data_IF_511973655077
#
_entry.id   IF_511973655077
#
_cell.length_a   1.000
_cell.length_b   1.000
_cell.length_c   1.000
_cell.angle_alpha   90.00
_cell.angle_beta   90.00
_cell.angle_gamma   90.00
#
_symmetry.space_group_name_H-M   'P 1'
#
loop_
_entity.id
_entity.type
_entity.pdbx_description
1 polymer ?
#
# COMPACT_ATOMS: atom_id res chain seq x y z
N UNK A 1 6.29 -27.80 15.63
CA UNK A 1 6.78 -26.70 15.22
C UNK A 1 8.13 -26.10 15.63
N UNK A 2 9.23 -25.95 15.01
CA UNK A 2 10.66 -26.05 15.74
C UNK A 2 10.93 -24.38 15.47
N UNK A 3 11.40 -24.04 16.41
CA UNK A 3 11.73 -22.80 17.42
C UNK A 3 12.09 -21.70 15.12
N UNK A 4 12.77 -22.54 14.83
CA UNK A 4 13.39 -21.59 13.54
C UNK A 4 11.92 -21.80 12.37
N UNK A 5 11.10 -22.27 12.54
CA UNK A 5 9.66 -22.58 11.65
C UNK A 5 9.31 -21.26 12.10
N UNK A 6 8.86 -21.54 13.28
CA UNK A 6 8.74 -20.13 13.65
C UNK A 6 8.48 -19.09 13.95
N UNK A 7 9.77 -18.57 13.90
CA UNK A 7 10.61 -17.65 13.60
C UNK A 7 10.22 -16.81 12.08
N UNK A 8 10.77 -17.89 10.64
CA UNK A 8 10.57 -17.73 9.92
C UNK A 8 8.81 -17.54 9.05
N UNK A 9 7.72 -17.92 10.03
CA UNK A 9 6.58 -18.17 10.17
C UNK A 9 5.95 -16.18 9.90
N UNK A 10 6.41 -15.71 11.41
CA UNK A 10 6.34 -14.68 11.62
C UNK A 10 6.75 -13.31 11.19
N UNK A 11 6.17 -12.28 10.67
CA UNK A 11 6.48 -11.06 9.70
C UNK A 11 5.67 -10.05 10.56
N UNK A 12 6.45 -8.70 10.98
CA UNK A 12 5.51 -7.82 11.08
C UNK A 12 5.98 -6.22 10.76
N UNK A 13 4.81 -5.81 10.21
CA UNK A 13 5.32 -4.54 9.69
C UNK A 13 4.08 -3.20 10.40
N UNK A 14 4.60 -1.96 10.51
CA UNK A 14 4.28 -0.84 10.39
C UNK A 14 3.64 -0.39 9.40
N UNK A 15 2.58 0.46 9.74
CA UNK A 15 1.59 1.59 8.67
C UNK A 15 2.02 2.85 8.89
N UNK A 16 3.07 3.97 8.22
CA UNK A 16 2.55 4.61 8.47
C UNK A 16 2.32 5.60 7.54
N UNK A 17 1.95 7.30 7.74
CA UNK A 17 1.28 8.59 6.96
C UNK A 17 1.16 9.60 7.38
N UNK A 18 1.24 10.62 6.70
CA UNK A 18 0.54 12.09 6.82
C UNK A 18 -1.24 11.42 7.37
N UNK A 19 -1.54 11.95 7.56
CA UNK A 19 -3.15 12.01 8.66
C UNK A 19 -3.86 11.88 7.26
N UNK A 20 -5.06 11.63 7.50
CA UNK A 20 -5.75 11.66 6.30
C UNK A 20 -5.21 10.74 4.70
N UNK A 21 -4.01 10.43 4.87
CA UNK A 21 -3.82 9.63 3.89
C UNK A 21 -4.62 8.30 3.17
N UNK A 22 -5.05 7.77 4.07
CA UNK A 22 -5.81 6.77 4.15
C UNK A 22 -4.96 5.28 4.66
N UNK A 23 -4.63 5.74 6.36
CA UNK A 23 -3.78 4.63 6.78
C UNK A 23 -4.64 3.27 7.83
N UNK A 24 -5.62 4.19 8.00
CA UNK A 24 -6.98 3.28 8.64
C UNK A 24 -7.76 2.60 7.85
N UNK A 25 -7.99 2.85 6.64
CA UNK A 25 -8.49 2.77 5.59
C UNK A 25 -8.11 1.20 4.80
N UNK A 26 -6.54 1.39 4.60
CA UNK A 26 -5.77 0.58 4.16
C UNK A 26 -5.62 -0.84 5.48
N UNK A 27 -5.12 -0.71 6.96
CA UNK A 27 -5.26 -1.14 7.99
C UNK A 27 -6.63 -2.27 7.91
N UNK A 28 -7.57 -1.85 7.77
CA UNK A 28 -8.86 -2.37 7.65
C UNK A 28 -8.61 -3.53 6.32
N UNK A 29 -8.61 -2.99 5.32
CA UNK A 29 -8.16 -4.11 4.04
C UNK A 29 -7.00 -5.06 4.30
N UNK A 30 -6.25 -4.69 5.01
CA UNK A 30 -5.29 -6.39 5.63
C UNK A 30 -5.96 -6.98 6.15
N UNK A 31 -6.27 -6.41 7.14
CA UNK A 31 -7.55 -7.32 8.59
C UNK A 31 -8.58 -7.96 7.42
N UNK A 32 -9.32 -7.56 6.69
CA UNK A 32 -10.45 -8.28 5.62
C UNK A 32 -9.38 -9.42 4.74
N UNK A 33 -8.42 -9.00 4.52
CA UNK A 33 -7.75 -9.76 3.33
C UNK A 33 -6.97 -11.39 4.14
N UNK A 34 -6.84 -10.84 5.45
CA UNK A 34 -6.51 -11.90 6.41
C UNK A 34 -7.64 -12.69 6.71
N UNK A 35 -8.63 -12.42 6.98
CA UNK A 35 -10.04 -12.84 7.39
C UNK A 35 -10.09 -12.25 8.81
N UNK A 36 -9.39 -11.48 9.69
CA UNK A 36 -8.95 -10.96 11.09
C UNK A 36 -10.62 -10.23 11.29
N UNK A 37 -11.67 -9.15 10.42
CA UNK A 37 -12.60 -8.75 9.87
C UNK A 37 -13.34 -9.38 8.98
N UNK A 38 -14.89 -9.57 9.07
CA UNK A 38 -15.82 -9.71 8.05
C UNK A 38 -16.79 -8.68 7.13
N UNK A 39 -15.68 -6.86 7.61
CA UNK A 39 -16.40 -6.08 6.88
C UNK A 39 -15.65 -5.24 7.37
N UNK A 40 -14.68 -4.42 6.38
CA UNK A 40 -14.53 -3.14 6.84
C UNK A 40 -15.51 -2.01 7.39
N UNK A 41 -14.79 -1.44 8.00
CA UNK A 41 -15.51 0.08 8.06
C UNK A 41 -15.42 1.08 7.37
N UNK A 42 -16.22 1.78 6.74
CA UNK A 42 -16.10 2.84 5.96
C UNK A 42 -16.04 4.38 6.78
N UNK A 43 -14.28 4.83 7.08
CA UNK A 43 -14.31 6.27 7.83
C UNK A 43 -14.89 6.78 7.49
N UNK A 44 -15.36 7.27 6.16
CA UNK A 44 -16.25 8.45 5.80
C UNK A 44 -17.74 8.24 5.43
N UNK A 45 -18.49 8.44 6.32
CA UNK A 45 -19.68 8.72 6.26
C UNK A 45 -20.24 8.98 8.39
N UNK A 46 -20.46 10.50 7.86
CA UNK A 46 -21.11 11.07 9.15
C UNK A 46 -22.75 10.29 9.36
N UNK A 47 -22.82 9.02 8.91
CA UNK A 47 -23.76 7.96 9.05
C UNK A 47 -23.92 6.59 9.62
N UNK A 48 -22.59 6.15 9.33
CA UNK A 48 -22.21 4.51 9.81
C UNK A 48 -21.70 4.93 10.87
N UNK A 49 -22.36 4.18 12.03
CA UNK A 49 -22.04 4.06 13.72
C UNK A 49 -20.91 3.00 13.87
N UNK A 50 -20.18 2.13 12.99
CA UNK A 50 -19.31 1.76 13.30
C UNK A 50 -17.62 2.27 13.47
N UNK A 51 -17.33 2.48 14.13
CA UNK A 51 -15.65 2.65 14.70
C UNK A 51 -14.87 1.65 13.63
N UNK A 52 -13.53 2.89 13.18
CA UNK A 52 -12.35 1.40 12.68
C UNK A 52 -12.07 -0.06 13.92
N UNK A 53 -11.65 -0.89 13.44
CA UNK A 53 -11.39 -1.60 14.23
C UNK A 53 -10.18 -1.43 15.49
N UNK A 54 -9.32 -0.70 14.54
CA UNK A 54 -8.37 -0.21 15.14
C UNK A 54 -8.07 0.70 15.92
N UNK A 55 -9.63 1.32 16.22
CA UNK A 55 -9.49 2.40 16.88
C UNK A 55 -10.17 1.87 18.46
N UNK A 56 -9.29 1.65 19.61
CA UNK A 56 -9.78 1.27 20.79
C UNK A 56 -10.29 1.95 21.67
N UNK A 57 -9.66 3.28 21.54
CA UNK A 57 -9.89 4.27 22.65
C UNK A 57 -11.39 5.31 22.56
N UNK A 58 -12.50 5.12 23.53
CA UNK A 58 -13.38 6.39 23.07
C UNK A 58 -13.49 7.41 22.48
N UNK A 59 -11.74 7.89 22.85
CA UNK A 59 -11.23 9.27 21.99
C UNK A 59 -10.83 9.05 20.89
N UNK A 60 -10.26 8.20 20.44
CA UNK A 60 -10.05 7.23 18.82
C UNK A 60 -11.51 7.40 18.03
N UNK A 61 -12.18 7.24 18.77
CA UNK A 61 -13.91 7.00 18.05
C UNK A 61 -14.24 8.35 17.63
N UNK A 62 -14.03 9.40 18.61
CA UNK A 62 -14.60 10.54 18.77
C UNK A 62 -14.30 11.10 18.29
N UNK A 63 -12.54 11.42 18.04
CA UNK A 63 -11.87 12.63 17.20
C UNK A 63 -11.43 11.95 15.74
N UNK A 64 -11.73 10.60 15.52
CA UNK A 64 -11.56 9.45 13.99
C UNK A 64 -10.04 9.93 13.91
N UNK A 65 -9.27 9.92 14.95
CA UNK A 65 -7.64 10.04 15.10
C UNK A 65 -7.09 9.07 15.95
N UNK A 66 -5.54 7.88 15.24
CA UNK A 66 -5.59 7.24 16.18
C UNK A 66 -4.33 7.84 17.06
N UNK A 67 -4.81 7.52 18.11
CA UNK A 67 -4.13 8.42 19.35
C UNK A 67 -2.45 7.28 19.95
N UNK A 68 -2.88 5.43 19.88
CA UNK A 68 -2.34 4.70 20.05
C UNK A 68 -1.57 3.86 19.24
N UNK A 69 -0.28 3.36 19.02
CA UNK A 69 -0.40 2.00 18.62
C UNK A 69 -0.63 0.95 18.36
N UNK A 70 -2.04 0.21 17.89
CA UNK A 70 -3.04 -1.19 18.31
C UNK A 70 -1.74 -1.91 17.62
N UNK A 71 -1.41 -2.92 17.72
CA UNK A 71 -1.02 -4.05 17.26
C UNK A 71 -2.01 -5.15 16.60
N UNK A 72 -2.24 -5.40 15.46
CA UNK A 72 -3.13 -6.72 14.82
C UNK A 72 -2.71 -7.91 14.54
N UNK A 73 -3.31 -8.86 14.72
CA UNK A 73 -2.43 -10.27 14.20
C UNK A 73 -3.49 -10.61 12.96
N UNK A 74 -2.91 -11.96 12.21
CA UNK A 74 -3.77 -12.53 11.30
C UNK A 74 -2.94 -13.51 10.85
N UNK A 75 -3.32 -14.50 9.89
CA UNK A 75 -2.98 -15.39 9.40
C UNK A 75 -3.09 -15.27 7.74
N UNK A 76 -2.19 -14.97 6.77
CA UNK A 76 -2.00 -14.64 5.77
C UNK A 76 -0.85 -15.61 4.94
N UNK A 77 -1.22 -16.13 3.41
CA UNK A 77 -0.69 -17.02 2.99
C UNK A 77 0.51 -18.08 3.75
N UNK A 78 0.05 -18.47 5.11
CA UNK A 78 0.85 -19.64 6.11
C UNK A 78 1.62 -18.80 7.08
N UNK A 79 1.66 -17.59 6.88
CA UNK A 79 2.62 -16.77 7.49
C UNK A 79 1.44 -15.78 8.69
N UNK A 80 2.23 -15.92 10.29
CA UNK A 80 1.46 -15.21 10.94
C UNK A 80 2.05 -13.41 10.34
N UNK A 81 0.90 -12.54 10.56
CA UNK A 81 1.60 -11.49 10.21
C UNK A 81 0.92 -10.64 11.58
N UNK A 82 1.55 -9.43 12.12
CA UNK A 82 2.06 -8.87 13.17
C UNK A 82 1.83 -7.56 12.37
N UNK A 83 0.80 -6.75 12.43
CA UNK A 83 0.81 -5.64 11.96
C UNK A 83 0.32 -4.17 12.98
N UNK A 84 1.27 -3.24 12.82
CA UNK A 84 1.25 -2.13 13.93
C UNK A 84 0.54 -1.30 13.48
N UNK A 85 -0.95 -0.30 13.49
CA UNK A 85 -0.80 0.69 13.12
C UNK A 85 -0.94 1.87 14.13
N UNK A 86 0.01 2.72 13.94
CA UNK A 86 0.55 3.80 14.33
C UNK A 86 0.10 5.32 13.87
N UNK A 87 -0.46 5.92 15.33
CA UNK A 87 -0.91 7.25 14.66
C UNK A 87 -0.46 8.24 13.78
N UNK A 88 -0.98 8.39 13.47
CA UNK A 88 -0.93 9.33 12.29
C UNK A 88 -0.49 10.77 12.31
N UNK A 89 -0.75 11.57 13.89
CA UNK A 89 -0.97 12.62 14.41
C UNK A 89 0.49 12.71 14.90
N UNK A 90 1.19 14.61 14.29
CA UNK A 90 2.71 14.61 15.05
C UNK A 90 2.78 14.99 16.52
N UNK A 91 1.57 14.75 17.38
CA UNK A 91 1.54 14.96 18.51
C UNK A 91 1.74 13.66 19.39
N UNK A 92 1.88 12.30 18.25
CA UNK A 92 2.13 10.89 19.09
C UNK A 92 3.49 10.23 17.89
N UNK A 93 4.35 10.91 17.60
CA UNK A 93 5.49 10.85 16.91
C UNK A 93 6.34 9.83 17.31
N UNK A 94 6.29 10.18 19.05
CA UNK A 94 7.22 9.40 19.88
C UNK A 94 6.73 7.57 20.00
N UNK A 95 6.02 7.07 20.06
CA UNK A 95 5.24 5.89 20.34
C UNK A 95 5.45 5.67 18.41
N UNK A 96 5.24 6.27 17.39
CA UNK A 96 5.51 5.82 16.14
C UNK A 96 7.03 5.69 16.07
N UNK A 97 8.27 6.30 16.28
CA UNK A 97 9.41 6.32 16.43
C UNK A 97 9.80 5.07 17.21
N UNK A 98 9.15 4.38 18.09
CA UNK A 98 9.31 3.54 18.88
C UNK A 98 8.49 2.27 18.45
N UNK A 99 7.73 2.15 17.56
CA UNK A 99 6.93 1.09 17.01
C UNK A 99 8.01 0.90 15.58
N UNK A 100 8.46 1.75 14.56
CA UNK A 100 9.54 1.59 14.07
C UNK A 100 10.68 0.97 14.15
N UNK A 101 10.91 0.64 15.78
CA UNK A 101 12.14 0.05 16.05
C UNK A 101 12.01 -1.87 16.10
N UNK A 102 10.53 -1.99 16.16
CA UNK A 102 10.08 -3.51 16.38
C UNK A 102 9.84 -4.32 14.76
N UNK A 103 9.96 -3.60 13.75
CA UNK A 103 9.42 -4.14 12.49
C UNK A 103 10.19 -4.72 11.54
N UNK A 104 9.79 -5.47 10.70
CA UNK A 104 10.72 -6.09 9.60
C UNK A 104 10.52 -5.40 8.64
N UNK A 105 9.19 -4.25 8.41
CA UNK A 105 9.13 -3.36 7.33
C UNK A 105 8.34 -2.01 7.55
N UNK A 106 8.11 -1.65 6.75
CA UNK A 106 7.15 -0.75 6.67
C UNK A 106 6.71 -0.12 5.38
N UNK A 107 4.99 0.29 5.87
CA UNK A 107 4.38 0.64 4.45
C UNK A 107 3.25 2.02 4.54
N UNK A 108 4.79 2.63 4.26
CA UNK A 108 4.23 4.06 3.79
C UNK A 108 3.05 4.28 2.70
N UNK A 109 1.99 4.90 3.16
CA UNK A 109 1.05 5.64 2.43
C UNK A 109 1.05 7.34 2.28
N UNK A 110 0.63 7.06 0.67
CA UNK A 110 1.06 8.35 0.03
C UNK A 110 -0.13 8.63 -0.23
N UNK A 111 -0.60 10.13 -0.14
CA UNK A 111 -2.38 10.60 -1.04
C UNK A 111 -1.66 11.01 -2.63
N UNK A 112 -2.37 10.31 -3.65
CA UNK A 112 -1.90 10.57 -4.63
C UNK A 112 -2.28 11.91 -5.21
N UNK A 113 -3.14 12.62 -4.59
CA UNK A 113 -3.68 14.47 -4.55
C UNK A 113 -2.31 15.23 -3.65
N UNK A 114 -2.18 15.19 -2.70
CA UNK A 114 -1.31 15.85 -1.89
C UNK A 114 0.20 15.20 -2.35
N UNK A 115 0.85 14.33 -2.62
CA UNK A 115 1.96 13.52 -2.80
C UNK A 115 2.49 13.54 -1.20
N UNK A 116 3.78 14.02 -1.53
CA UNK A 116 4.78 13.75 -0.10
C UNK A 116 4.87 14.90 1.09
N UNK A 117 4.01 14.55 1.93
CA UNK A 117 3.36 15.89 3.01
C UNK A 117 4.83 15.89 3.91
N UNK A 118 4.79 16.64 5.09
CA UNK A 118 5.88 17.05 6.25
C UNK A 118 6.27 15.84 7.14
N UNK A 119 5.00 15.20 7.63
CA UNK A 119 4.96 14.09 8.54
C UNK A 119 5.38 12.59 7.79
N UNK A 120 5.31 12.54 6.07
CA UNK A 120 5.83 11.93 5.61
C UNK A 120 7.63 11.71 5.69
N UNK A 121 7.91 12.80 5.17
CA UNK A 121 9.26 12.83 5.72
C UNK A 121 10.23 12.95 6.56
N UNK A 122 9.52 13.08 7.89
CA UNK A 122 10.01 13.09 9.10
C UNK A 122 9.58 11.11 9.49
N UNK A 123 9.09 10.89 8.68
CA UNK A 123 8.73 9.62 9.52
C UNK A 123 10.20 8.59 8.38
N UNK A 124 10.23 9.54 7.24
CA UNK A 124 11.20 8.40 6.16
C UNK A 124 12.67 8.53 7.07
N UNK A 125 12.71 10.30 7.79
CA UNK A 125 14.28 10.18 8.20
C UNK A 125 14.32 9.16 9.25
N UNK A 126 13.37 8.63 10.00
CA UNK A 126 13.74 7.54 11.18
C UNK A 126 13.75 6.16 10.53
N UNK A 127 13.12 5.89 9.12
CA UNK A 127 13.11 4.77 9.06
C UNK A 127 14.53 4.43 8.24
N UNK A 128 15.48 5.69 7.85
CA UNK A 128 16.53 5.75 7.01
C UNK A 128 17.79 5.68 8.14
N UNK A 129 17.56 6.21 9.64
CA UNK A 129 18.63 6.00 10.74
C UNK A 129 18.40 4.53 10.80
N UNK A 130 17.75 3.66 10.75
CA UNK A 130 17.83 2.32 11.18
C UNK A 130 17.53 1.68 9.75
N UNK A 131 17.94 1.94 8.93
CA UNK A 131 18.10 1.40 7.26
C UNK A 131 16.68 0.25 7.43
N UNK A 132 15.59 0.83 8.21
CA UNK A 132 14.39 0.01 7.93
C UNK A 132 14.06 -0.28 6.37
N UNK A 133 13.62 -1.26 5.91
CA UNK A 133 12.85 -1.83 4.56
C UNK A 133 11.83 -0.61 4.74
N UNK A 134 11.12 -0.50 3.32
CA UNK A 134 10.05 0.20 3.33
C UNK A 134 9.40 0.03 1.89
N UNK A 135 8.51 -0.29 1.96
CA UNK A 135 7.26 -0.27 1.02
C UNK A 135 6.29 1.24 0.67
N UNK A 136 6.18 1.67 -0.75
CA UNK A 136 5.37 2.57 -0.42
C UNK A 136 4.01 2.29 -1.17
N UNK A 137 2.76 3.17 -0.70
CA UNK A 137 1.37 2.62 -1.34
C UNK A 137 0.72 4.33 -1.80
N UNK A 138 0.95 4.35 -2.76
CA UNK A 138 0.23 5.82 -3.48
C UNK A 138 -1.24 5.47 -3.45
N UNK A 139 -1.84 5.93 -2.33
CA UNK A 139 -3.17 5.38 -2.91
C UNK A 139 -4.46 7.14 -3.28
N UNK A 140 -5.27 6.32 -3.45
CA UNK A 140 -6.76 7.33 -3.84
C UNK A 140 -6.57 7.29 -5.13
N UNK A 141 -6.44 6.66 -6.04
CA UNK A 141 -5.92 7.15 -7.25
C UNK A 141 -7.33 6.93 -8.09
N UNK A 142 -8.47 6.89 -7.28
CA UNK A 142 -9.85 7.06 -7.63
C UNK A 142 -10.25 8.42 -7.78
N UNK A 143 -9.33 9.16 -7.35
CA UNK A 143 -9.34 10.59 -6.79
C UNK A 143 -9.02 11.69 -8.25
N UNK A 144 -8.73 12.65 -8.65
CA UNK A 144 -8.19 13.63 -9.33
C UNK A 144 -6.65 13.65 -8.43
N UNK A 145 -5.79 13.33 -8.75
CA UNK A 145 -4.37 13.11 -8.45
C UNK A 145 -3.83 13.64 -9.38
N UNK A 146 -1.95 13.93 -8.82
CA UNK A 146 -0.79 13.84 -9.69
C UNK A 146 -0.51 12.55 -10.66
N UNK A 147 0.28 13.36 -11.61
CA UNK A 147 0.95 12.07 -12.81
C UNK A 147 1.29 11.01 -11.51
N UNK A 148 1.56 10.08 -11.95
CA UNK A 148 2.23 8.76 -11.35
C UNK A 148 3.57 8.62 -11.29
N UNK A 149 4.39 9.10 -12.89
CA UNK A 149 5.57 9.33 -12.88
C UNK A 149 5.90 10.38 -12.11
N UNK A 150 5.17 11.71 -11.93
CA UNK A 150 5.80 12.86 -11.16
C UNK A 150 5.75 12.16 -9.68
N UNK A 151 4.38 11.46 -9.08
CA UNK A 151 4.94 11.03 -8.11
C UNK A 151 5.93 9.95 -7.30
N UNK A 152 6.45 9.53 -8.05
CA UNK A 152 7.59 8.38 -8.25
C UNK A 152 8.81 9.16 -8.27
N UNK A 153 8.92 10.28 -9.14
CA UNK A 153 9.96 11.79 -9.09
C UNK A 153 9.74 12.60 -8.02
N UNK A 154 8.62 12.44 -7.17
CA UNK A 154 8.54 13.51 -5.28
C UNK A 154 9.07 12.42 -4.55
N UNK A 155 9.11 11.35 -4.91
CA UNK A 155 9.10 10.35 -3.34
C UNK A 155 10.75 10.14 -3.70
N UNK A 156 11.20 9.92 -4.79
CA UNK A 156 13.17 9.84 -4.53
C UNK A 156 14.00 10.60 -4.12
N UNK A 157 13.53 12.43 -4.71
CA UNK A 157 13.48 13.32 -4.33
C UNK A 157 13.21 13.83 -2.59
N UNK A 158 12.18 13.78 -2.68
CA UNK A 158 11.49 14.26 -1.24
C UNK A 158 11.70 13.35 -0.03
N UNK A 159 12.03 11.59 -0.32
CA UNK A 159 12.45 10.65 0.93
C UNK A 159 13.78 10.51 0.16
N UNK A 160 14.47 10.78 -0.25
CA UNK A 160 16.01 10.44 -0.53
C UNK A 160 16.00 8.88 -0.66
N UNK A 161 15.11 8.25 -1.11
CA UNK A 161 15.54 6.60 -1.04
C UNK A 161 15.06 6.37 -2.75
N UNK A 162 15.78 5.73 -3.70
CA UNK A 162 15.10 4.90 -4.97
C UNK A 162 13.79 4.10 -4.68
N UNK A 163 13.22 3.72 -6.20
CA UNK A 163 11.85 3.24 -5.76
C UNK A 163 11.90 2.68 -6.92
N UNK A 164 11.15 1.61 -7.31
CA UNK A 164 10.47 0.34 -7.71
C UNK A 164 9.53 0.22 -8.24
N UNK A 165 8.61 0.64 -9.49
CA UNK A 165 7.06 0.10 -9.15
C UNK A 165 6.94 -1.27 -9.62
N UNK A 166 5.71 -1.83 -8.44
CA UNK A 166 5.74 -3.34 -8.47
C UNK A 166 4.47 -3.10 -9.04
N UNK A 167 3.44 -2.18 -9.01
CA UNK A 167 2.11 -2.27 -9.59
C UNK A 167 2.08 -0.38 -10.77
N UNK A 168 1.16 -0.47 -11.43
CA UNK A 168 0.82 0.62 -12.22
C UNK A 168 -0.29 0.80 -12.83
N UNK A 169 -1.14 1.79 -12.14
CA UNK A 169 -2.70 2.68 -12.65
C UNK A 169 -2.80 2.40 -14.01
N UNK A 170 -4.41 2.02 -14.05
CA UNK A 170 -4.25 2.18 -14.99
C UNK A 170 -5.81 3.60 -15.17
N UNK A 171 -5.37 4.46 -15.76
CA UNK A 171 -5.84 5.70 -15.64
C UNK A 171 -5.93 6.34 -13.82
N UNK A 172 -6.65 7.42 -14.17
CA UNK A 172 -6.85 7.89 -12.60
C UNK A 172 -8.13 9.00 -12.38
N UNK A 173 -8.56 9.24 -11.31
CA UNK A 173 -9.90 9.84 -11.33
C UNK A 173 -11.03 9.29 -11.74
N UNK A 174 -11.56 9.90 -12.42
CA UNK A 174 -12.92 9.44 -12.78
C UNK A 174 -12.32 8.10 -13.90
N UNK A 175 -10.97 8.44 -14.57
CA UNK A 175 -10.85 7.45 -15.86
C UNK A 175 -10.00 6.30 -14.80
N UNK A 176 -9.84 6.22 -14.06
CA UNK A 176 -9.39 5.01 -12.38
C UNK A 176 -9.63 3.69 -13.17
N UNK A 177 -9.47 2.92 -13.80
CA UNK A 177 -10.02 1.37 -14.29
C UNK A 177 -9.61 -0.20 -13.24
N UNK A 178 -8.44 0.26 -12.71
CA UNK A 178 -7.84 -0.51 -12.15
C UNK A 178 -6.14 -0.64 -12.19
N UNK A 179 -5.35 -1.64 -11.74
CA UNK A 179 -3.99 -1.79 -11.61
C UNK A 179 -3.46 -2.84 -12.38
N UNK A 180 -2.32 -2.89 -12.98
CA UNK A 180 -1.38 -3.85 -13.79
C UNK A 180 -0.64 -4.26 -12.64
N UNK A 181 -0.04 -5.82 -12.31
CA UNK A 181 0.75 -5.78 -11.32
C UNK A 181 1.99 -6.41 -12.50
N UNK A 182 2.52 -5.21 -12.36
CA UNK A 182 4.17 -5.25 -12.87
C UNK A 182 4.90 -6.97 -12.50
N UNK A 183 4.58 -7.19 -11.42
CA UNK A 183 5.67 -8.60 -10.97
C UNK A 183 5.11 -9.65 -11.21
N UNK A 184 3.74 -9.71 -11.22
CA UNK A 184 3.03 -11.17 -10.99
C UNK A 184 2.37 -11.17 -12.50
N UNK A 185 2.31 -10.05 -13.49
CA UNK A 185 1.98 -9.89 -14.69
C UNK A 185 0.13 -9.84 -14.89
N UNK A 186 -0.51 -9.36 -13.47
CA UNK A 186 -1.46 -9.00 -13.36
C UNK A 186 -2.63 -8.43 -13.96
N UNK A 187 -3.29 -8.12 -14.54
CA UNK A 187 -4.64 -6.91 -14.98
C UNK A 187 -5.30 -7.36 -13.95
N UNK A 188 -5.73 -6.33 -12.82
CA UNK A 188 -6.65 -6.20 -12.17
C UNK A 188 -7.67 -5.02 -12.51
N UNK A 189 -8.95 -5.36 -13.22
CA UNK A 189 -9.50 -4.34 -13.52
C UNK A 189 -11.12 -4.20 -12.19
N UNK A 190 -11.67 -2.67 -12.72
CA UNK A 190 -13.08 -2.32 -11.33
C UNK A 190 -13.69 -3.17 -12.08
N UNK A 191 -14.24 -4.04 -11.15
CA UNK A 191 -15.80 -4.73 -11.26
C UNK A 191 -16.70 -3.68 -10.41
N UNK A 192 -17.76 -3.20 -10.40
CA UNK A 192 -18.90 -2.73 -9.58
C UNK A 192 -19.22 -3.52 -8.25
N UNK A 193 -18.21 -4.21 -7.31
CA UNK A 193 -18.47 -5.41 -6.44
C UNK A 193 -17.90 -4.95 -5.54
N UNK A 194 -18.96 -3.78 -4.72
CA UNK A 194 -18.70 -3.43 -3.30
C UNK A 194 -18.76 -4.06 -2.15
N UNK A 195 -18.48 -5.12 -2.49
CA UNK A 195 -18.95 -6.57 -1.67
C UNK A 195 -17.75 -7.77 -1.62
N UNK A 196 -16.98 -7.93 -3.18
CA UNK A 196 -16.20 -8.88 -2.82
C UNK A 196 -14.52 -8.29 -2.48
N UNK A 197 -14.00 -9.45 -2.03
CA UNK A 197 -12.50 -9.03 -1.56
C UNK A 197 -11.77 -9.24 -2.43
N UNK A 198 -12.23 -9.69 -3.88
CA UNK A 198 -11.24 -10.02 -4.75
C UNK A 198 -11.66 -9.08 -5.96
N UNK A 199 -11.21 -8.49 -6.73
CA UNK A 199 -11.17 -8.21 -8.42
C UNK A 199 -10.37 -9.69 -9.15
N UNK A 200 -11.08 -9.95 -9.78
CA UNK A 200 -10.87 -11.26 -10.62
C UNK A 200 -9.74 -10.92 -11.47
N UNK A 201 -8.54 -11.31 -11.17
CA UNK A 201 -7.03 -10.96 -12.12
C UNK A 201 -7.18 -11.57 -13.95
N UNK A 202 -6.97 -11.17 -14.55
CA UNK A 202 -6.29 -11.26 -15.99
C UNK A 202 -5.27 -11.80 -15.85
N UNK A 203 -4.68 -13.23 -15.97
CA UNK A 203 -3.12 -13.04 -16.36
C UNK A 203 -2.31 -12.35 -17.60
N UNK A 204 -1.61 -11.24 -17.88
CA UNK A 204 -1.26 -11.09 -19.18
C UNK A 204 0.38 -10.98 -19.52
N UNK A 205 0.50 -12.07 -19.65
CA UNK A 205 2.64 -11.67 -19.56
C UNK A 205 3.04 -11.00 -21.25
N UNK A 206 2.45 -10.48 -21.98
CA UNK A 206 2.73 -10.04 -22.87
C UNK A 206 1.54 -8.87 -23.24
N UNK A 207 1.84 -7.61 -23.09
CA UNK A 207 1.26 -6.24 -23.37
C UNK A 207 0.62 -6.25 -24.49
N UNK A 208 1.35 -7.10 -25.79
CA UNK A 208 1.02 -7.10 -27.17
C UNK A 208 -0.82 -8.22 -26.83
N UNK A 209 -0.58 -9.04 -25.88
CA UNK A 209 -1.84 -9.51 -25.84
C UNK A 209 -3.27 -9.07 -26.38
N UNK A 210 -4.17 -9.21 -27.27
CA UNK A 210 -5.45 -8.21 -27.37
C UNK A 210 -6.28 -8.49 -26.46
N UNK A 211 -6.13 -9.33 -25.71
CA UNK A 211 -7.55 -9.52 -24.44
C UNK A 211 -6.92 -7.85 -23.55
N UNK A 212 -5.77 -7.10 -23.72
CA UNK A 212 -5.36 -6.06 -22.64
C UNK A 212 -6.18 -5.58 -23.85
N UNK A 213 -6.19 -4.65 -24.91
CA UNK A 213 -7.48 -3.66 -25.81
C UNK A 213 -8.84 -4.39 -25.60
N UNK A 214 -9.29 -5.83 -25.37
CA UNK A 214 -10.81 -6.06 -25.45
C UNK A 214 -11.55 -5.17 -23.67
N UNK A 215 -10.04 -5.48 -22.68
CA UNK A 215 -10.86 -5.29 -21.80
C UNK A 215 -10.95 -3.93 -20.85
N UNK A 216 -9.77 -3.17 -21.18
CA UNK A 216 -9.78 -1.55 -21.30
C UNK A 216 -9.97 -0.71 -22.34
N UNK A 217 -10.05 -1.65 -23.30
CA UNK A 217 -10.15 0.02 -24.58
C UNK A 217 -9.23 0.28 -24.92
N UNK A 218 -8.79 0.52 -26.32
CA UNK A 218 -7.63 0.77 -27.16
C UNK A 218 -6.58 1.77 -26.83
N UNK A 219 -7.51 2.86 -26.05
CA UNK A 219 -6.42 3.98 -25.93
C UNK A 219 -5.86 3.87 -24.69
N UNK A 220 -6.56 3.02 -23.48
CA UNK A 220 -6.02 2.95 -22.05
C UNK A 220 -4.81 1.84 -22.30
N UNK A 221 -5.16 0.76 -22.95
CA UNK A 221 -3.92 -0.29 -23.24
C UNK A 221 -2.70 0.03 -23.89
N UNK A 222 -2.95 1.22 -24.99
CA UNK A 222 -1.61 1.78 -25.26
C UNK A 222 -0.67 2.77 -24.61
N UNK A 223 -1.31 3.21 -23.69
CA UNK A 223 -1.10 4.01 -22.59
C UNK A 223 -0.40 3.06 -21.65
N UNK A 224 -1.10 2.20 -21.37
CA UNK A 224 0.11 0.95 -20.28
C UNK A 224 1.12 0.31 -21.24
N UNK A 225 1.07 0.19 -22.35
CA UNK A 225 2.07 -0.33 -22.59
C UNK A 225 3.20 0.70 -22.56
N UNK A 226 3.00 1.84 -22.95
CA UNK A 226 3.95 3.31 -23.06
C UNK A 226 4.71 2.97 -22.01
N UNK A 227 3.17 3.04 -21.02
CA UNK A 227 3.90 3.41 -19.33
C UNK A 227 4.78 2.36 -18.78
N UNK A 228 4.83 1.20 -19.14
CA UNK A 228 5.49 0.00 -18.62
C UNK A 228 6.77 0.01 -19.62
N UNK A 229 7.09 0.48 -21.03
CA UNK A 229 8.42 0.20 -21.37
C UNK A 229 8.65 1.66 -21.17
N UNK A 230 8.13 2.55 -20.29
CA UNK A 230 9.36 3.22 -19.49
C UNK A 230 9.93 2.81 -18.20
N UNK A 231 8.49 2.25 -17.70
CA UNK A 231 9.01 1.74 -16.31
C UNK A 231 10.57 0.93 -16.29
N UNK A 232 10.64 -0.09 -17.45
CA UNK A 232 11.28 -0.91 -17.43
C UNK A 232 13.16 -0.28 -18.04
N UNK A 233 12.44 0.74 -18.51
CA UNK A 233 13.78 1.17 -18.92
C UNK A 233 14.30 2.20 -17.95
N UNK A 234 13.71 2.48 -16.77
CA UNK A 234 13.81 3.74 -16.14
C UNK A 234 14.36 3.25 -14.82
N UNK A 235 13.54 2.12 -13.73
CA UNK A 235 13.63 2.00 -12.59
C UNK A 235 13.92 -0.08 -12.80
N UNK A 236 13.92 -0.28 -13.97
CA UNK A 236 14.48 -1.99 -13.60
C UNK A 236 13.81 -3.04 -12.81
N UNK A 237 14.44 -3.75 -12.45
CA UNK A 237 13.96 -4.96 -11.47
C UNK A 237 13.68 -4.34 -10.18
N UNK A 238 13.33 -4.96 -8.82
CA UNK A 238 13.43 -5.35 -7.28
C UNK A 238 14.59 -5.44 -7.07
N UNK A 239 15.42 -4.84 -6.64
CA UNK A 239 17.00 -5.21 -5.96
C UNK A 239 16.74 -5.78 -4.60
N UNK A 240 16.76 -6.91 -4.10
CA UNK A 240 16.41 -7.14 -3.23
C UNK A 240 17.57 -6.71 -1.27
N UNK A 241 18.42 -6.85 -1.87
CA UNK A 241 19.65 -6.16 -1.41
C UNK A 241 19.58 -5.02 -0.97
N UNK A 242 19.31 -3.75 -1.70
CA UNK A 242 18.97 -2.70 -1.37
C UNK A 242 17.61 -2.20 -0.76
N UNK A 243 16.94 -3.29 -1.02
CA UNK A 243 15.66 -3.02 -0.53
C UNK A 243 15.81 -3.56 1.10
N UNK A 244 16.22 -4.50 1.81
CA UNK A 244 16.43 -5.28 2.78
C UNK A 244 17.41 -3.83 3.45
N UNK A 245 18.38 -3.27 2.86
CA UNK A 245 19.10 -2.25 3.28
C UNK A 245 18.38 -0.89 3.18
N UNK A 246 17.01 -0.84 3.15
CA UNK A 246 16.54 0.44 2.82
C UNK A 246 16.98 1.66 2.42
N UNK A 247 17.57 1.28 0.90
CA UNK A 247 18.27 2.09 -0.25
C UNK A 247 16.64 1.75 -1.27
N UNK A 248 16.32 1.37 -1.18
CA UNK A 248 15.57 1.01 -2.61
C UNK A 248 13.71 0.54 -1.84
N UNK A 249 12.61 1.43 -2.44
CA UNK A 249 11.59 1.24 -2.09
C UNK A 249 10.59 0.53 -3.17
N UNK A 250 9.69 -0.80 -3.12
CA UNK A 250 9.00 -1.50 -4.03
C UNK A 250 7.71 -0.37 -4.25
N UNK A 251 6.81 0.08 -4.83
CA UNK A 251 6.31 1.10 -5.26
C UNK A 251 4.54 0.74 -5.56
N UNK A 252 3.44 0.87 -4.99
CA UNK A 252 2.54 -0.18 -5.66
C UNK A 252 1.44 1.35 -5.50
N UNK A 253 0.35 1.30 -6.59
CA UNK A 253 -0.18 2.00 -6.78
C UNK A 253 -2.14 1.40 -6.55
N UNK A 254 -2.75 2.24 -6.26
CA UNK A 254 -4.20 1.58 -5.50
C UNK A 254 -5.00 2.79 -5.09
N UNK A 255 -6.29 2.00 -4.61
CA UNK A 255 -7.44 2.43 -3.94
C UNK A 255 -7.65 2.11 -2.80
N UNK A 256 -6.99 1.83 -1.57
CA UNK A 256 -7.81 1.13 -0.57
C UNK A 256 -9.06 0.97 -0.02
N UNK A 257 -9.97 2.24 -1.15
CA UNK A 257 -11.47 2.14 -0.13
C UNK A 257 -12.13 1.57 -1.06
N UNK A 258 -11.39 1.29 -2.53
CA UNK A 258 -11.74 0.43 -3.72
C UNK A 258 -11.56 -1.20 -3.78
N UNK A 259 -10.26 -0.93 -2.67
CA UNK A 259 -9.85 -2.88 -2.82
C UNK A 259 -8.67 -2.80 -3.74
N UNK A 260 -7.98 -1.80 -4.86
CA UNK A 260 -7.23 -2.16 -5.51
C UNK A 260 -5.78 -1.71 -5.06
N UNK A 261 -4.90 -2.83 -5.17
CA UNK A 261 -3.44 -2.06 -4.92
C UNK A 261 -2.72 -2.86 -3.53
N UNK A 262 -4.12 -3.59 -2.96
CA UNK A 262 -3.39 -3.33 -1.31
C UNK A 262 -3.72 -4.96 -1.58
N UNK A 263 -3.97 -6.19 -2.59
CA UNK A 263 -3.87 -7.49 -1.90
C UNK A 263 -1.95 -7.62 -2.44
N UNK A 264 -1.74 -6.73 -3.76
CA UNK A 264 -0.49 -6.94 -4.64
C UNK A 264 1.01 -6.20 -3.28
N UNK A 265 0.23 -5.65 -2.31
CA UNK A 265 1.13 -5.07 -1.27
C UNK A 265 1.20 -6.12 -0.19
N UNK A 266 0.25 -6.74 0.22
CA UNK A 266 0.32 -7.88 1.06
C UNK A 266 1.05 -9.34 0.29
N UNK A 267 0.58 -9.49 -0.72
CA UNK A 267 1.72 -10.80 -1.34
C UNK A 267 2.74 -10.46 -1.29
N UNK A 268 3.59 -9.36 -1.67
CA UNK A 268 4.89 -9.37 -1.96
C UNK A 268 5.21 -8.71 -0.65
N UNK A 269 4.69 -8.19 0.18
CA UNK A 269 5.03 -8.07 1.50
C UNK A 269 5.69 -9.55 2.23
N UNK A 270 5.02 -10.66 2.67
CA UNK A 270 4.90 -11.84 2.60
C UNK A 270 6.11 -12.89 1.81
N UNK A 271 5.97 -12.49 0.62
CA UNK A 271 7.45 -12.53 -0.47
C UNK A 271 8.60 -12.01 0.12
N UNK A 272 8.79 -11.04 0.30
CA UNK A 272 10.45 -9.96 0.50
C UNK A 272 10.77 -9.87 1.97
N UNK A 273 9.79 -9.76 2.68
CA UNK A 273 10.16 -9.32 4.48
C UNK A 273 10.90 -10.72 4.99
#
# INVERSE_FOLDING_TARGET
MGLKEEITRRHTFAIISHPDAGKTTLTEKFLLYGGAIQTAGAVKSNKIRKGATSDFMEIERQRGISVSTSVMTFEYDGKLINLLDTPGHKDFAEDTYRTLTAVDSVVLVIDCVKGVEEQTRRLMEVCRMRNTPVMVFINKLDLEGQDPFDLLDEVEKELNIKVTPLSWPIGIGATFQGVYDLYDKDLRLFEELKTKVEAAAVHIDDLSDPRLDEQQGGDAAALLRHDVELIDGVYGKLDMGRYLSGHTAPVFFGSAFNNFGVKEVLDTFVRIA
#
